data_IF_031930144282
#
_entry.id   IF_031930144282
#
_cell.length_a   1.000
_cell.length_b   1.000
_cell.length_c   1.000
_cell.angle_alpha   90.00
_cell.angle_beta   90.00
_cell.angle_gamma   90.00
#
_symmetry.space_group_name_H-M   'P 1'
#
loop_
_entity.id
_entity.type
_entity.pdbx_description
1 polymer ?
#
# COMPACT_ATOMS: atom_id res chain seq x y z
N UNK A 1 -16.43 -4.01 -1.06
CA UNK A 1 -16.29 -4.99 -2.08
C UNK A 1 -15.99 -4.77 -3.64
N UNK A 2 -15.81 -5.00 -4.68
CA UNK A 2 -15.62 -4.84 -5.67
C UNK A 2 -16.02 -3.02 -6.37
N UNK A 3 -17.28 -3.20 -5.70
CA UNK A 3 -17.98 -2.00 -5.57
C UNK A 3 -17.67 -0.67 -5.13
N UNK A 4 -16.81 -0.57 -4.00
CA UNK A 4 -16.22 0.45 -3.67
C UNK A 4 -14.66 1.03 -3.88
N UNK A 5 -14.44 -0.03 -5.47
CA UNK A 5 -13.20 0.46 -6.15
C UNK A 5 -13.75 1.84 -6.90
N UNK A 6 -13.22 3.06 -6.98
CA UNK A 6 -13.62 4.34 -7.40
C UNK A 6 -12.36 4.63 -8.45
N UNK A 7 -12.63 4.63 -9.99
CA UNK A 7 -11.67 5.22 -10.47
C UNK A 7 -11.24 6.83 -9.93
N UNK A 8 -9.79 6.99 -10.09
CA UNK A 8 -9.46 7.87 -9.70
C UNK A 8 -7.78 8.63 -10.90
N UNK A 9 -8.50 8.87 -11.81
CA UNK A 9 -7.74 9.15 -13.16
C UNK A 9 -8.14 10.27 -14.09
N UNK A 10 -6.34 11.03 -13.91
CA UNK A 10 -6.69 12.04 -14.99
C UNK A 10 -5.97 11.97 -16.42
N UNK A 11 -5.57 12.80 -17.29
CA UNK A 11 -5.07 12.82 -18.65
C UNK A 11 -3.63 11.77 -19.00
N UNK A 12 -3.06 11.22 -17.83
CA UNK A 12 -1.43 10.70 -17.37
C UNK A 12 -1.52 9.65 -17.94
N UNK A 13 -0.37 8.96 -17.96
CA UNK A 13 -0.16 7.26 -18.17
C UNK A 13 -0.23 6.81 -17.11
N UNK A 14 -1.11 6.40 -16.48
CA UNK A 14 -1.34 6.08 -15.17
C UNK A 14 -2.93 5.06 -15.10
N UNK A 15 -3.00 4.23 -13.93
CA UNK A 15 -4.41 3.70 -13.96
C UNK A 15 -4.25 4.12 -12.26
N UNK A 16 -5.42 4.63 -11.60
CA UNK A 16 -5.84 4.96 -10.17
C UNK A 16 -6.90 4.72 -9.90
N UNK A 17 -7.51 3.70 -8.45
CA UNK A 17 -8.42 4.03 -8.32
C UNK A 17 -7.88 3.56 -7.00
N UNK A 18 -9.22 4.05 -5.61
CA UNK A 18 -9.73 4.44 -4.25
C UNK A 18 -10.66 3.47 -3.86
N UNK A 19 -10.45 2.87 -2.56
CA UNK A 19 -10.82 2.37 -2.20
C UNK A 19 -11.76 2.29 -0.99
N UNK A 20 -12.81 2.81 -0.36
CA UNK A 20 -13.53 3.40 0.77
C UNK A 20 -14.98 2.86 0.78
N UNK A 21 -14.98 2.34 2.04
CA UNK A 21 -14.37 2.13 3.34
C UNK A 21 -13.26 0.65 2.88
N UNK A 22 -12.12 0.48 3.04
CA UNK A 22 -11.06 -0.43 3.26
C UNK A 22 -11.49 -1.42 4.43
N UNK A 23 -12.19 -2.59 3.30
CA UNK A 23 -12.52 -3.69 4.56
C UNK A 23 -11.35 -5.17 4.39
N UNK A 24 -11.22 -5.76 5.19
CA UNK A 24 -10.45 -6.84 5.33
C UNK A 24 -10.55 -8.05 4.31
N UNK A 25 -9.48 -8.61 4.00
CA UNK A 25 -10.03 -9.73 2.86
C UNK A 25 -8.90 -10.95 2.91
N UNK A 26 -8.61 -10.83 4.85
CA UNK A 26 -8.05 -12.62 5.28
C UNK A 26 -6.83 -12.41 4.82
N UNK A 27 -6.07 -11.15 4.43
CA UNK A 27 -5.14 -11.09 4.15
C UNK A 27 -3.66 -10.14 5.22
N UNK A 28 -2.57 -10.96 5.27
CA UNK A 28 -1.38 -10.10 6.38
C UNK A 28 -1.18 -8.83 5.91
N UNK A 29 -2.08 -8.32 5.44
CA UNK A 29 -2.13 -6.83 4.85
C UNK A 29 -3.29 -5.93 5.46
N UNK A 30 -3.98 -6.84 5.69
CA UNK A 30 -5.46 -6.12 6.52
C UNK A 30 -5.92 -4.49 6.83
N UNK A 31 -6.22 -4.24 7.13
CA UNK A 31 -6.75 -2.51 7.77
C UNK A 31 -6.12 -2.42 8.68
N UNK A 32 -6.66 -3.75 9.93
CA UNK A 32 -6.24 -4.26 10.92
C UNK A 32 -5.15 -4.81 11.98
N UNK A 33 -4.61 -4.92 10.48
CA UNK A 33 -3.16 -5.42 10.86
C UNK A 33 -1.98 -4.89 11.47
N UNK A 34 -2.05 -3.67 11.23
CA UNK A 34 -0.86 -2.96 11.89
C UNK A 34 -1.40 -1.15 11.95
N UNK A 35 -1.06 -0.65 12.44
CA UNK A 35 -1.57 0.62 13.40
C UNK A 35 -1.44 1.78 12.20
N UNK A 36 -2.09 2.39 11.45
CA UNK A 36 -2.26 3.44 10.57
C UNK A 36 -0.96 4.46 11.17
N UNK A 37 -0.63 5.06 10.12
CA UNK A 37 0.49 6.37 10.44
C UNK A 37 -0.16 7.41 10.76
N UNK A 38 1.28 7.80 12.11
CA UNK A 38 0.83 9.48 12.69
C UNK A 38 -0.14 10.04 11.93
N UNK A 39 -1.31 10.71 12.63
CA UNK A 39 -1.47 11.92 11.97
C UNK A 39 -2.43 11.97 11.30
N UNK A 40 -2.85 10.40 10.87
CA UNK A 40 -4.09 10.62 9.81
C UNK A 40 -5.26 10.44 10.27
N UNK A 41 -6.52 11.41 10.00
CA UNK A 41 -7.69 11.19 10.30
C UNK A 41 -9.16 11.00 9.32
N UNK A 42 -10.12 10.75 10.20
CA UNK A 42 -11.59 10.37 9.56
C UNK A 42 -11.13 9.71 8.05
N UNK A 43 -11.43 10.11 6.75
CA UNK A 43 -11.55 9.10 5.74
C UNK A 43 -10.65 8.59 5.36
N UNK A 44 -8.98 9.57 5.79
CA UNK A 44 -7.77 8.93 5.38
C UNK A 44 -7.44 7.33 6.00
N UNK A 45 -7.86 6.82 7.52
CA UNK A 45 -8.03 5.80 8.35
C UNK A 45 -8.51 4.54 7.85
N UNK A 46 -9.64 4.70 6.73
CA UNK A 46 -10.28 4.05 6.09
C UNK A 46 -10.17 3.43 4.43
N UNK A 47 -9.12 4.32 3.54
CA UNK A 47 -9.38 5.04 2.47
C UNK A 47 -8.39 4.10 2.45
N UNK A 48 -8.07 3.32 0.89
CA UNK A 48 -6.62 2.95 0.43
C UNK A 48 -6.90 3.66 -1.29
N UNK A 49 -5.06 4.25 -1.37
CA UNK A 49 -5.01 4.58 -2.79
C UNK A 49 -4.39 4.16 -3.70
N UNK A 50 -4.63 3.12 -5.12
CA UNK A 50 -3.96 2.56 -6.00
C UNK A 50 -3.63 3.06 -6.96
N UNK A 51 -1.93 2.98 -7.64
CA UNK A 51 -1.66 3.67 -8.34
C UNK A 51 -1.21 2.41 -9.45
N UNK A 52 -0.98 2.28 -10.53
CA UNK A 52 0.10 1.75 -11.56
C UNK A 52 0.38 3.31 -12.32
N UNK A 53 1.73 3.71 -12.29
CA UNK A 53 2.48 4.51 -12.70
C UNK A 53 3.01 3.72 -14.12
N UNK A 54 2.83 4.22 -15.56
CA UNK A 54 3.69 3.43 -16.59
C UNK A 54 5.17 4.36 -16.66
N UNK A 55 6.02 3.59 -17.13
CA UNK A 55 5.87 2.41 -17.89
C UNK A 55 6.03 0.94 -16.61
N UNK A 56 5.97 1.25 -15.47
CA UNK A 56 6.74 0.25 -14.20
C UNK A 56 6.79 0.19 -12.89
N UNK A 57 5.45 1.10 -12.51
CA UNK A 57 5.85 1.66 -11.58
C UNK A 57 4.49 1.28 -10.84
N UNK A 58 4.00 0.57 -9.22
CA UNK A 58 3.15 0.37 -9.04
C UNK A 58 3.26 1.04 -7.36
N UNK A 59 2.59 1.84 -7.32
CA UNK A 59 2.49 2.13 -5.35
C UNK A 59 0.82 2.05 -4.75
N UNK A 60 0.96 1.91 -3.58
CA UNK A 60 -0.44 1.54 -2.89
C UNK A 60 -0.33 2.20 -1.51
N UNK A 61 -1.03 3.51 -0.85
CA UNK A 61 -0.89 4.12 -0.03
C UNK A 61 -1.93 3.39 0.76
N UNK A 62 -1.93 2.62 2.30
CA UNK A 62 -2.80 2.35 3.03
C UNK A 62 -2.49 3.24 4.18
N UNK A 63 -3.47 3.33 5.03
CA UNK A 63 -3.40 3.70 6.15
C UNK A 63 -2.38 3.61 7.31
N UNK A 64 -1.90 2.05 7.19
CA UNK A 64 -0.86 1.99 7.77
C UNK A 64 0.54 1.66 7.32
N UNK A 65 0.59 1.59 5.89
CA UNK A 65 1.99 0.93 5.17
C UNK A 65 1.75 1.64 3.38
N UNK A 66 3.08 1.80 3.03
CA UNK A 66 3.37 2.24 1.51
C UNK A 66 3.40 0.76 0.87
N UNK A 67 2.83 0.04 0.11
CA UNK A 67 3.65 -0.70 -1.04
C UNK A 67 3.87 -0.85 -1.95
N UNK A 68 5.15 -0.68 -2.63
CA UNK A 68 5.67 -0.06 -4.14
C UNK A 68 6.23 -1.48 -4.81
N UNK A 69 6.10 -1.35 -6.05
CA UNK A 69 6.34 -2.84 -6.63
C UNK A 69 6.79 -1.78 -8.24
N UNK A 70 8.68 -1.76 -8.29
CA UNK A 70 9.33 -1.33 -9.72
C UNK A 70 9.47 -3.20 -10.42
N UNK A 71 9.20 -2.82 -11.10
CA UNK A 71 9.07 -3.61 -12.35
C UNK A 71 10.55 -3.05 -13.39
N UNK A 72 11.64 -4.45 -13.58
CA UNK A 72 12.88 -4.12 -14.00
C UNK A 72 13.17 -5.25 -14.92
N UNK A 73 12.42 -4.86 -16.01
CA UNK A 73 13.03 -5.42 -17.20
C UNK A 73 14.47 -5.85 -17.43
N UNK A 74 14.73 -7.64 -17.28
CA UNK A 74 16.27 -7.59 -17.41
C UNK A 74 16.16 -8.54 -19.37
N UNK A 75 15.52 -9.04 -19.59
CA UNK A 75 15.90 -9.12 -21.09
C UNK A 75 13.98 -9.77 -21.59
N UNK A 76 13.95 -10.04 -22.75
CA UNK A 76 12.48 -10.13 -23.35
C UNK A 76 12.19 -11.54 -22.75
N UNK A 77 10.63 -11.34 -21.89
CA UNK A 77 10.33 -11.87 -21.58
C UNK A 77 10.11 -12.56 -19.67
N UNK A 78 11.27 -11.78 -19.45
CA UNK A 78 11.56 -11.45 -17.91
C UNK A 78 11.83 -10.28 -17.43
N UNK A 79 10.73 -10.00 -16.10
CA UNK A 79 10.88 -8.89 -15.32
C UNK A 79 11.11 -9.32 -14.22
N UNK A 80 12.39 -8.34 -13.30
CA UNK A 80 12.90 -8.57 -12.00
C UNK A 80 11.37 -7.70 -11.20
N UNK A 81 10.67 -7.82 -10.10
CA UNK A 81 10.06 -7.29 -9.65
C UNK A 81 10.65 -6.92 -8.09
N UNK A 82 10.52 -5.55 -7.65
CA UNK A 82 10.96 -5.24 -7.01
C UNK A 82 10.12 -4.82 -5.63
N UNK A 83 9.53 -5.42 -5.14
CA UNK A 83 8.51 -5.09 -4.15
C UNK A 83 9.32 -4.17 -2.58
N UNK A 84 8.79 -3.27 -1.88
CA UNK A 84 9.09 -3.03 -0.57
C UNK A 84 7.67 -2.65 0.36
N UNK A 85 7.55 -2.94 1.13
CA UNK A 85 6.50 -2.68 2.49
C UNK A 85 7.45 -1.44 3.16
N UNK A 86 6.85 -0.34 2.96
CA UNK A 86 7.63 0.78 3.87
C UNK A 86 6.33 1.38 4.76
N UNK A 87 7.02 1.43 6.32
CA UNK A 87 6.16 1.44 7.42
C UNK A 87 6.74 2.26 8.10
N UNK A 88 5.73 3.53 8.77
CA UNK A 88 6.07 4.04 9.75
C UNK A 88 7.58 3.76 10.73
N UNK A 89 8.38 4.67 10.99
CA UNK A 89 9.46 4.27 11.79
C UNK A 89 9.05 3.78 13.08
N UNK A 90 8.11 4.22 13.96
CA UNK A 90 7.99 4.20 15.12
C UNK A 90 7.14 2.52 15.62
N UNK A 91 6.93 2.03 14.26
CA UNK A 91 6.59 0.85 14.21
C UNK A 91 7.54 -0.52 14.40
N UNK A 92 8.96 -0.25 14.04
CA UNK A 92 9.38 -0.63 13.83
C UNK A 92 10.67 -0.62 15.63
N UNK A 93 10.46 0.63 16.14
CA UNK A 93 10.79 0.85 17.51
C UNK A 93 9.45 0.09 18.32
N UNK A 94 8.67 -0.28 17.96
CA UNK A 94 7.80 -1.22 18.95
C UNK A 94 7.58 -2.39 18.97
N UNK A 95 8.25 -2.77 17.76
CA UNK A 95 8.60 -4.09 17.60
C UNK A 95 9.49 -4.68 17.94
N UNK A 96 11.20 -4.13 18.31
CA UNK A 96 11.93 -3.96 19.04
C UNK A 96 11.65 -4.24 20.52
N UNK A 97 10.81 -2.99 21.22
CA UNK A 97 10.35 -3.25 22.46
C UNK A 97 9.83 -4.64 22.74
N UNK A 98 9.00 -5.05 21.51
CA UNK A 98 8.14 -6.34 21.95
C UNK A 98 9.06 -7.49 22.06
N UNK A 99 10.36 -7.36 21.49
CA UNK A 99 11.44 -8.65 21.11
C UNK A 99 12.30 -8.50 22.65
N UNK A 100 12.63 -7.50 22.84
CA UNK A 100 13.73 -7.87 23.88
C UNK A 100 12.32 -7.96 25.34
N UNK A 101 10.99 -7.86 25.31
CA UNK A 101 10.40 -8.51 25.89
C UNK A 101 9.77 -9.81 26.43
N UNK A 102 10.45 -10.40 25.27
CA UNK A 102 9.83 -11.48 25.12
C UNK A 102 11.05 -12.71 25.86
#
# INVERSE_FOLDING_TARGET
>A
TVDNHHRAQGPGMYVGFVTNPLTNGGTPIDPNVLPSFPGLKGEEVETGVFHQLFPNAFYFLLPSHIFTVILKPTSAGVTIEQANLLVHPSLLEDAKVKEETA
#
